data_IF_362738270946
#
_entry.id   IF_362738270946
#
_cell.length_a   1.000
_cell.length_b   1.000
_cell.length_c   1.000
_cell.angle_alpha   90.00
_cell.angle_beta   90.00
_cell.angle_gamma   90.00
#
_symmetry.space_group_name_H-M   'P 1'
#
loop_
_entity.id
_entity.type
_entity.pdbx_description
1 polymer ?
#
# COMPACT_ATOMS: atom_id res chain seq x y z
N UNK A 1 -4.21 16.22 4.23
CA UNK A 1 -5.77 15.84 3.60
C UNK A 1 -5.18 15.11 2.13
N UNK A 2 -5.59 14.15 2.36
CA UNK A 2 -5.72 12.52 0.93
C UNK A 2 -6.68 13.08 -0.31
N UNK A 3 -6.08 13.31 -1.37
CA UNK A 3 -6.63 14.11 -2.51
C UNK A 3 -8.32 12.91 -2.91
N UNK A 4 -9.62 13.09 -3.29
CA UNK A 4 -10.71 12.11 -3.81
C UNK A 4 -9.94 11.23 -4.80
N UNK A 5 -9.36 11.46 -5.81
CA UNK A 5 -8.47 10.91 -6.58
C UNK A 5 -7.53 9.45 -6.20
N UNK A 6 -6.45 10.05 -5.20
CA UNK A 6 -5.97 9.32 -4.35
C UNK A 6 -6.47 8.17 -3.25
N UNK A 7 -7.90 8.84 -2.65
CA UNK A 7 -8.42 7.48 -2.45
C UNK A 7 -9.34 6.76 -3.57
N UNK A 8 -9.62 6.95 -4.43
CA UNK A 8 -10.02 6.38 -5.67
C UNK A 8 -9.27 5.37 -5.97
N UNK A 9 -7.49 5.69 -5.95
CA UNK A 9 -6.60 4.51 -6.39
C UNK A 9 -6.30 3.86 -5.34
N UNK A 10 -6.15 4.07 -3.87
CA UNK A 10 -6.24 3.30 -3.24
C UNK A 10 -7.50 1.89 -2.83
N UNK A 11 -8.15 2.44 -3.19
CA UNK A 11 -9.08 1.32 -3.74
C UNK A 11 -9.18 0.45 -5.02
N UNK A 12 -8.71 1.35 -6.01
CA UNK A 12 -8.23 0.26 -6.77
C UNK A 12 -6.80 -0.50 -6.53
N UNK A 13 -6.17 -0.63 -6.26
CA UNK A 13 -4.88 -1.45 -5.65
C UNK A 13 -5.62 -2.21 -4.70
N UNK A 14 -6.26 -1.97 -3.72
CA UNK A 14 -6.99 -2.88 -3.24
C UNK A 14 -7.51 -4.35 -3.64
N UNK A 15 -8.75 -3.29 -4.53
CA UNK A 15 -9.34 -4.58 -5.45
C UNK A 15 -8.57 -5.76 -6.32
N UNK A 16 -7.25 -4.95 -6.85
CA UNK A 16 -5.90 -5.32 -7.89
C UNK A 16 -5.97 -6.63 -7.06
N UNK A 17 -5.44 -5.87 -5.52
CA UNK A 17 -4.78 -7.08 -4.85
C UNK A 17 -5.63 -7.89 -3.93
N UNK A 18 -6.54 -7.93 -4.12
CA UNK A 18 -7.79 -9.03 -3.51
C UNK A 18 -8.34 -9.89 -4.86
N UNK A 19 -8.28 -9.50 -5.94
CA UNK A 19 -8.68 -10.01 -7.19
C UNK A 19 -7.28 -11.51 -7.67
N UNK A 20 -5.82 -10.43 -7.56
CA UNK A 20 -5.17 -11.48 -7.48
C UNK A 20 -4.82 -12.68 -6.38
N UNK A 21 -4.84 -12.18 -5.01
CA UNK A 21 -5.61 -13.34 -4.32
C UNK A 21 -6.93 -14.43 -4.36
N UNK A 22 -6.87 -14.66 -5.27
CA UNK A 22 -8.51 -15.14 -5.80
C UNK A 22 -7.83 -16.05 -6.84
N UNK A 23 -6.83 -15.57 -7.28
CA UNK A 23 -5.99 -16.45 -8.24
C UNK A 23 -6.97 -16.01 -9.83
N UNK A 24 -6.97 -14.68 -10.00
CA UNK A 24 -7.88 -13.91 -11.42
C UNK A 24 -6.89 -13.65 -11.61
N UNK A 25 -6.97 -13.92 -13.23
CA UNK A 25 -5.76 -13.84 -14.11
C UNK A 25 -5.94 -11.99 -14.73
N UNK A 26 -5.57 -11.24 -13.79
CA UNK A 26 -5.40 -10.11 -14.22
C UNK A 26 -4.11 -9.47 -14.75
N UNK A 27 -4.40 -8.56 -16.21
CA UNK A 27 -3.48 -8.47 -17.12
C UNK A 27 -2.07 -7.36 -16.37
N UNK A 28 -1.03 -7.42 -17.05
CA UNK A 28 -0.05 -6.73 -16.48
C UNK A 28 0.00 -5.69 -16.68
N UNK A 29 -0.94 -4.77 -17.99
CA UNK A 29 -0.79 -3.79 -18.30
C UNK A 29 -1.69 -2.99 -17.11
N UNK A 30 -2.85 -3.58 -16.43
CA UNK A 30 -3.46 -2.51 -15.94
C UNK A 30 -3.10 -2.63 -14.17
N UNK A 31 -1.51 -3.36 -14.22
CA UNK A 31 -0.55 -2.90 -13.21
C UNK A 31 0.31 -1.93 -13.30
N UNK A 32 0.60 -1.49 -14.50
CA UNK A 32 1.39 -0.51 -14.91
C UNK A 32 1.06 0.82 -14.57
N UNK A 33 -0.54 0.37 -15.12
CA UNK A 33 -1.22 2.12 -15.25
C UNK A 33 -1.82 2.45 -14.03
N UNK A 34 -2.25 1.20 -12.97
CA UNK A 34 -1.97 1.83 -12.21
C UNK A 34 -0.73 2.36 -11.24
N UNK A 35 0.55 1.95 -11.47
CA UNK A 35 1.42 2.27 -11.13
C UNK A 35 1.92 3.85 -11.74
N UNK A 36 1.54 3.83 -12.64
CA UNK A 36 1.24 5.30 -13.76
C UNK A 36 0.57 6.39 -13.08
N UNK A 37 -0.65 6.12 -12.82
CA UNK A 37 -1.55 7.01 -11.90
C UNK A 37 -1.02 7.37 -10.65
N UNK A 38 -0.32 6.35 -10.25
CA UNK A 38 0.53 7.01 -8.32
C UNK A 38 1.67 7.83 -8.50
N UNK A 39 2.16 7.83 -10.03
CA UNK A 39 3.40 9.00 -10.31
C UNK A 39 2.47 10.35 -10.91
N UNK A 40 1.17 10.12 -11.26
CA UNK A 40 0.80 11.66 -12.02
C UNK A 40 0.15 12.27 -10.72
N UNK A 41 -0.86 11.84 -9.89
CA UNK A 41 -0.94 11.80 -8.81
C UNK A 41 0.17 12.89 -8.21
N UNK A 42 1.49 12.14 -7.65
CA UNK A 42 2.67 12.51 -6.39
C UNK A 42 2.78 13.97 -7.77
N UNK A 43 2.82 13.66 -9.16
CA UNK A 43 3.14 15.03 -10.12
C UNK A 43 1.96 16.01 -9.87
N UNK A 44 1.01 15.79 -9.67
CA UNK A 44 -0.16 16.87 -9.35
C UNK A 44 0.18 17.09 -8.09
N UNK A 45 0.70 16.51 -7.10
CA UNK A 45 0.64 17.11 -5.60
C UNK A 45 1.72 18.15 -5.21
N UNK A 46 2.51 18.05 -6.10
CA UNK A 46 3.78 18.87 -6.05
C UNK A 46 3.90 20.33 -6.34
N UNK A 47 2.70 20.20 -7.47
CA UNK A 47 2.04 22.02 -7.70
C UNK A 47 0.59 22.15 -8.20
N UNK A 48 0.24 22.14 -7.36
CA UNK A 48 -1.45 22.16 -7.47
C UNK A 48 -1.89 23.32 -8.06
N UNK A 49 -1.26 24.22 -8.21
CA UNK A 49 -1.73 25.81 -8.21
C UNK A 49 -1.25 26.08 -9.76
N UNK A 50 -0.48 25.31 -10.68
CA UNK A 50 -0.16 25.33 -11.57
C UNK A 50 -1.00 25.04 -12.78
N UNK A 51 -1.59 26.20 -13.97
CA UNK A 51 -2.48 25.88 -14.95
C UNK A 51 -2.71 24.50 -15.23
N UNK A 52 -1.43 24.24 -15.93
CA UNK A 52 -1.58 22.94 -16.67
C UNK A 52 -1.75 21.65 -15.69
N UNK A 53 -1.62 21.48 -14.26
CA UNK A 53 -1.93 20.50 -14.06
C UNK A 53 -3.64 20.49 -13.38
N UNK A 54 -4.16 21.57 -13.74
CA UNK A 54 -5.44 20.91 -14.27
C UNK A 54 -6.11 20.13 -15.91
N UNK A 55 -5.04 19.83 -16.57
CA UNK A 55 -5.35 19.15 -17.25
C UNK A 55 -4.92 17.32 -17.16
N UNK A 56 -3.58 17.52 -16.13
CA UNK A 56 -3.30 16.49 -15.20
C UNK A 56 -3.75 15.76 -14.66
N UNK A 57 -5.20 16.43 -13.70
CA UNK A 57 -6.23 16.13 -12.93
C UNK A 57 -7.06 15.26 -13.54
N UNK A 58 -7.74 15.86 -14.88
CA UNK A 58 -8.62 15.33 -15.63
C UNK A 58 -7.82 13.90 -16.35
N UNK A 59 -6.71 13.89 -16.83
CA UNK A 59 -6.04 12.66 -17.06
C UNK A 59 -5.79 12.09 -16.04
N UNK A 60 -5.60 12.04 -14.91
CA UNK A 60 -6.12 11.08 -13.64
C UNK A 60 -7.05 10.18 -13.40
N UNK A 61 -8.13 11.35 -13.75
CA UNK A 61 -9.54 10.74 -13.39
C UNK A 61 -9.92 9.54 -14.99
N UNK A 62 -9.24 10.21 -15.98
CA UNK A 62 -10.07 9.65 -16.86
C UNK A 62 -8.92 7.79 -16.55
N UNK A 63 -7.98 7.81 -16.14
CA UNK A 63 -7.00 6.67 -16.36
C UNK A 63 -7.84 5.98 -15.14
N UNK A 64 -8.53 6.46 -14.08
CA UNK A 64 -8.66 5.93 -12.52
C UNK A 64 -10.11 5.68 -13.08
N UNK A 65 -11.01 5.84 -14.50
CA UNK A 65 -11.98 5.45 -14.78
C UNK A 65 -11.80 4.38 -15.69
N UNK A 66 -11.09 4.09 -16.78
CA UNK A 66 -10.24 2.78 -17.15
C UNK A 66 -10.02 1.73 -16.67
N UNK A 67 -9.06 1.82 -15.70
CA UNK A 67 -9.04 0.89 -14.64
C UNK A 67 -10.11 0.63 -14.00
N UNK A 68 -10.81 1.36 -12.90
CA UNK A 68 -11.76 1.36 -12.77
C UNK A 68 -12.79 -0.06 -13.13
N UNK A 69 -13.02 0.27 -14.99
CA UNK A 69 -13.72 -0.29 -15.43
C UNK A 69 -13.21 -2.04 -15.50
N UNK A 70 -12.03 -1.95 -16.32
CA UNK A 70 -11.00 -3.86 -16.29
C UNK A 70 -11.07 -4.18 -15.41
N UNK A 71 -11.07 -3.32 -13.93
CA UNK A 71 -11.30 -4.52 -12.58
C UNK A 71 -12.34 -4.99 -12.00
N UNK A 72 -13.84 -4.10 -12.30
CA UNK A 72 -14.85 -4.56 -12.06
C UNK A 72 -15.19 -5.58 -12.95
N UNK A 73 -14.92 -5.47 -14.28
CA UNK A 73 -15.01 -6.35 -14.93
C UNK A 73 -14.76 -7.68 -14.98
N UNK A 74 -13.47 -7.27 -14.33
CA UNK A 74 -12.28 -8.77 -13.81
C UNK A 74 -13.20 -9.26 -12.60
N UNK A 75 -13.94 -8.05 -11.52
CA UNK A 75 -14.59 -8.53 -10.62
C UNK A 75 -16.04 -9.68 -10.49
N UNK A 76 -16.63 -9.29 -11.76
CA UNK A 76 -17.87 -10.22 -12.16
C UNK A 76 -17.32 -11.65 -11.98
N UNK A 77 -16.25 -12.29 -12.88
CA UNK A 77 -15.66 -13.17 -13.30
C UNK A 77 -15.52 -14.33 -11.45
N UNK A 78 -15.69 -13.32 -10.25
CA UNK A 78 -15.59 -14.12 -9.05
C UNK A 78 -16.86 -14.56 -8.54
N UNK A 79 -17.79 -13.54 -8.74
CA UNK A 79 -19.25 -13.82 -8.50
C UNK A 79 -20.14 -12.17 -8.81
N UNK A 80 -21.18 -12.57 -8.79
CA UNK A 80 -22.34 -11.36 -9.25
C UNK A 80 -22.35 -10.38 -8.39
N UNK A 81 -22.07 -10.64 -7.45
CA UNK A 81 -22.31 -9.73 -6.47
C UNK A 81 -20.72 -8.99 -5.54
N UNK A 82 -19.73 -9.91 -5.95
CA UNK A 82 -18.67 -9.28 -5.52
C UNK A 82 -18.44 -7.78 -6.15
N UNK A 83 -18.71 -7.23 -6.98
CA UNK A 83 -17.92 -5.84 -7.44
C UNK A 83 -19.23 -5.43 -6.76
N UNK A 84 -19.91 -5.62 -5.80
CA UNK A 84 -21.02 -4.35 -5.04
C UNK A 84 -19.99 -3.58 -3.66
N UNK A 85 -19.31 -4.33 -3.31
CA UNK A 85 -18.93 -3.87 -2.17
C UNK A 85 -17.64 -2.40 -2.34
N UNK A 86 -17.12 -3.26 -3.61
CA UNK A 86 -16.22 -1.81 -4.35
C UNK A 86 -16.64 -0.75 -4.96
N UNK A 87 -17.76 -1.06 -5.55
CA UNK A 87 -18.16 -0.23 -6.05
C UNK A 87 -18.84 0.79 -5.08
N UNK A 88 -19.10 0.26 -3.78
CA UNK A 88 -19.85 0.87 -2.55
C UNK A 88 -18.51 1.97 -1.98
N UNK A 89 -17.00 1.40 -1.82
CA UNK A 89 -15.74 1.98 -1.38
C UNK A 89 -15.69 2.84 -2.37
N UNK A 90 -15.62 3.09 -3.57
CA UNK A 90 -15.36 3.37 -4.75
C UNK A 90 -16.51 4.95 -5.11
N UNK A 91 -17.33 5.06 -4.73
CA UNK A 91 -18.72 6.02 -4.60
C UNK A 91 -17.80 7.10 -3.09
N UNK A 92 -17.59 6.32 -1.81
CA UNK A 92 -17.52 6.91 -0.77
C UNK A 92 -16.20 7.85 -0.89
N UNK A 93 -14.61 6.91 -1.79
CA UNK A 93 -13.72 7.80 -2.24
C UNK A 93 -13.74 9.03 -2.81
N UNK A 94 -14.81 9.25 -3.88
CA UNK A 94 -15.14 9.78 -4.62
C UNK A 94 -15.28 11.06 -4.43
N UNK A 95 -16.78 10.78 -3.09
CA UNK A 95 -17.01 11.79 -1.97
C UNK A 95 -16.12 12.35 -1.26
N UNK A 96 -14.60 12.08 -1.71
CA UNK A 96 -13.49 12.33 -0.17
C UNK A 96 -13.73 12.02 0.82
N UNK A 97 -14.34 10.98 0.71
CA UNK A 97 -14.36 9.91 2.30
C UNK A 97 -13.40 9.18 2.05
N UNK A 98 -12.68 9.31 3.43
CA UNK A 98 -10.99 8.44 3.42
C UNK A 98 -12.00 7.14 4.12
N UNK A 99 -11.87 6.60 2.71
CA UNK A 99 -11.66 5.15 2.82
C UNK A 99 -10.65 4.42 3.07
N UNK A 100 -9.81 4.76 2.48
CA UNK A 100 -8.38 3.97 3.11
C UNK A 100 -7.20 4.97 3.66
N UNK A 101 -6.77 4.43 4.57
CA UNK A 101 -5.79 5.13 5.41
C UNK A 101 -4.40 4.29 4.84
N UNK A 102 -3.83 5.37 4.21
CA UNK A 102 -2.31 4.45 4.20
C UNK A 102 -1.60 4.51 5.16
N UNK A 103 -0.61 3.69 5.12
CA UNK A 103 -0.07 3.39 6.65
C UNK A 103 1.16 5.31 6.27
N UNK A 104 1.33 5.76 7.60
CA UNK A 104 1.64 6.91 7.63
C UNK A 104 3.31 6.53 7.21
N UNK A 105 3.70 6.31 6.04
CA UNK A 105 4.67 6.05 5.51
C UNK A 105 5.63 7.44 5.21
N UNK A 106 6.04 8.11 6.01
CA UNK A 106 6.86 8.69 6.06
C UNK A 106 8.57 7.77 5.90
N UNK A 107 8.80 7.76 4.34
CA UNK A 107 9.91 6.97 4.07
C UNK A 107 11.29 7.53 3.54
N UNK A 108 11.35 7.55 5.82
CA UNK A 108 12.87 8.34 6.07
C UNK A 108 13.83 7.84 5.45
N UNK A 109 15.14 8.03 5.24
CA UNK A 109 16.04 7.09 4.69
C UNK A 109 16.02 6.30 6.14
N UNK A 110 17.10 5.30 6.15
CA UNK A 110 16.97 4.57 7.51
C UNK A 110 18.75 5.27 7.78
N UNK A 111 18.35 5.80 9.11
CA UNK A 111 19.89 6.31 9.47
C UNK A 111 20.04 5.87 10.55
N UNK A 112 21.41 5.13 10.57
CA UNK A 112 21.72 4.38 11.69
C UNK A 112 22.06 2.96 11.71
N UNK A 113 21.54 2.40 10.05
CA UNK A 113 21.98 1.07 10.07
C UNK A 113 23.66 0.50 10.63
N UNK A 114 24.09 -0.38 11.15
CA UNK A 114 25.02 -0.82 11.58
C UNK A 114 26.30 -1.32 10.18
N UNK A 115 27.44 -0.49 9.60
CA UNK A 115 27.45 -0.74 8.76
C UNK A 115 28.10 -2.09 7.95
N UNK A 116 27.09 -2.77 7.43
CA UNK A 116 27.60 -4.47 6.45
C UNK A 116 26.16 -4.80 6.65
N UNK A 117 25.17 -4.38 7.66
CA UNK A 117 24.08 -4.47 7.59
C UNK A 117 22.72 -4.33 6.56
N UNK A 118 21.81 -5.23 6.13
CA UNK A 118 20.49 -4.57 5.26
C UNK A 118 19.70 -3.88 6.35
N UNK A 119 18.64 -3.61 6.04
CA UNK A 119 17.99 -3.01 6.90
C UNK A 119 16.23 -2.98 6.13
N UNK A 120 15.50 -3.16 7.30
CA UNK A 120 13.99 -2.96 6.88
C UNK A 120 13.46 -2.05 7.82
N UNK A 121 11.63 -1.56 7.30
CA UNK A 121 11.43 -0.58 7.66
C UNK A 121 9.83 -1.34 7.74
N UNK A 122 9.53 -1.28 8.67
CA UNK A 122 7.83 -1.78 8.56
C UNK A 122 6.67 -1.20 9.67
N UNK A 123 5.53 -0.64 8.78
CA UNK A 123 4.56 -0.14 9.79
C UNK A 123 3.62 -1.55 9.97
N UNK A 124 3.65 -1.41 11.46
CA UNK A 124 2.41 -2.86 12.01
C UNK A 124 0.96 -2.66 11.79
N UNK A 125 0.22 -3.28 11.63
CA UNK A 125 -1.37 -2.96 11.63
C UNK A 125 -1.56 -2.58 13.00
N UNK A 126 -1.35 -3.10 13.76
CA UNK A 126 -0.92 -2.84 15.44
C UNK A 126 0.35 -3.31 16.23
N UNK A 127 0.51 -2.21 17.96
CA UNK A 127 1.95 -2.40 18.28
C UNK A 127 1.77 -4.22 18.49
N UNK A 128 3.33 -4.25 18.51
CA UNK A 128 3.42 -5.62 18.93
C UNK A 128 3.89 -5.14 19.94
N UNK A 129 3.78 -6.44 21.29
CA UNK A 129 4.72 -6.14 22.52
C UNK A 129 6.24 -6.60 22.46
N UNK A 130 6.33 -5.66 23.06
CA UNK A 130 8.36 -5.34 23.42
C UNK A 130 8.73 -6.49 24.22
N UNK A 131 8.32 -7.82 24.33
CA UNK A 131 8.82 -8.61 24.67
C UNK A 131 8.57 -9.92 23.52
N UNK A 132 7.99 -9.75 22.71
CA UNK A 132 7.21 -10.86 21.35
C UNK A 132 8.27 -9.86 20.57
N UNK A 133 8.85 -8.50 20.27
CA UNK A 133 9.49 -8.33 19.25
C UNK A 133 11.29 -8.64 19.85
N UNK A 134 11.46 -8.60 21.37
CA UNK A 134 13.12 -9.33 21.49
C UNK A 134 12.94 -11.07 21.16
N UNK A 135 11.90 -11.41 21.37
CA UNK A 135 11.84 -12.85 21.22
C UNK A 135 12.40 -13.12 19.40
N UNK A 136 11.96 -12.27 18.62
CA UNK A 136 12.06 -12.50 17.52
C UNK A 136 13.68 -12.08 17.01
N UNK A 137 13.61 -11.21 17.52
CA UNK A 137 15.33 -10.75 17.61
C UNK A 137 16.17 -11.11 17.98
N UNK A 138 15.88 -11.73 18.82
CA UNK A 138 16.45 -13.25 19.82
C UNK A 138 16.91 -14.37 18.81
N UNK A 139 15.79 -14.73 17.98
CA UNK A 139 15.84 -15.77 17.49
C UNK A 139 16.44 -15.78 15.72
N UNK A 140 16.30 -14.80 15.72
CA UNK A 140 16.99 -14.64 13.86
C UNK A 140 17.83 -13.88 13.95
N UNK A 141 18.26 -13.61 15.30
CA UNK A 141 20.12 -12.67 15.43
C UNK A 141 19.70 -11.39 14.28
N UNK A 142 18.42 -10.67 14.80
CA UNK A 142 17.65 -9.08 14.51
C UNK A 142 18.18 -8.39 15.17
N UNK A 143 18.38 -7.27 15.29
CA UNK A 143 18.59 -6.13 16.18
C UNK A 143 17.20 -5.42 15.34
N UNK A 144 16.37 -5.15 15.89
CA UNK A 144 14.66 -4.44 15.98
C UNK A 144 14.48 -3.17 16.97
N UNK A 145 14.18 -2.05 16.70
CA UNK A 145 13.91 -0.94 17.12
C UNK A 145 12.97 -0.15 16.66
N UNK A 146 12.21 -0.26 18.00
CA UNK A 146 10.79 1.18 17.45
C UNK A 146 11.73 2.13 17.57
N UNK A 147 10.98 2.90 16.69
CA UNK A 147 10.97 4.23 16.03
C UNK A 147 9.59 4.72 16.34
N UNK A 148 8.41 4.19 16.34
CA UNK A 148 6.70 4.94 17.18
C UNK A 148 5.99 3.04 17.49
N UNK A 149 5.68 3.70 17.96
CA UNK A 149 4.61 2.29 18.33
C UNK A 149 4.15 1.37 17.44
N UNK A 150 3.90 1.37 16.18
CA UNK A 150 3.32 0.27 15.13
C UNK A 150 4.40 0.61 13.69
N UNK A 151 5.82 1.19 14.34
CA UNK A 151 6.97 1.30 13.35
C UNK A 151 8.28 1.21 14.04
N UNK A 152 8.77 -0.14 13.11
CA UNK A 152 10.08 -0.67 13.54
C UNK A 152 10.74 -0.75 12.19
N UNK A 153 12.19 -0.47 13.02
CA UNK A 153 13.59 -1.11 11.98
C UNK A 153 13.89 -2.24 12.36
N UNK A 154 14.30 -2.65 11.49
CA UNK A 154 15.05 -3.95 11.39
C UNK A 154 16.17 -4.05 10.65
N UNK A 155 17.68 -4.74 11.36
CA UNK A 155 18.81 -4.70 10.78
C UNK A 155 19.17 -6.34 11.17
N UNK A 156 19.76 -6.33 10.35
CA UNK A 156 20.60 -7.97 10.25
C UNK A 156 21.01 -8.47 8.86
N UNK A 157 21.64 -9.70 8.58
CA UNK A 157 21.58 -10.26 7.38
C UNK A 157 20.12 -10.81 6.72
N UNK A 158 20.44 -10.37 5.09
CA UNK A 158 19.46 -10.10 4.33
C UNK A 158 18.68 -11.35 4.48
N UNK A 159 18.95 -12.24 4.98
CA UNK A 159 18.16 -13.73 4.87
C UNK A 159 17.27 -13.93 6.31
N UNK A 160 17.95 -13.51 7.36
CA UNK A 160 17.44 -13.34 8.85
C UNK A 160 16.43 -12.24 8.60
N UNK A 161 16.45 -11.55 8.08
CA UNK A 161 15.81 -10.30 7.75
C UNK A 161 14.25 -10.44 7.42
N UNK A 162 14.65 -11.86 6.13
CA UNK A 162 13.35 -12.29 5.49
C UNK A 162 12.65 -13.45 6.52
N UNK A 163 12.99 -13.76 7.48
CA UNK A 163 12.69 -14.89 8.51
C UNK A 163 12.10 -14.25 9.29
N UNK A 164 12.39 -12.58 9.98
CA UNK A 164 11.70 -12.40 11.05
C UNK A 164 10.87 -11.59 10.57
N UNK A 165 10.58 -10.72 9.35
CA UNK A 165 9.43 -10.44 8.62
C UNK A 165 8.12 -11.65 8.42
N UNK A 166 8.77 -12.60 7.93
CA UNK A 166 7.92 -13.63 8.07
C UNK A 166 7.40 -14.00 9.09
N UNK A 167 8.02 -13.98 10.31
CA UNK A 167 7.49 -14.19 11.67
C UNK A 167 6.46 -13.24 11.84
N UNK A 168 6.86 -11.65 12.05
CA UNK A 168 6.06 -10.70 12.59
C UNK A 168 4.63 -10.65 11.27
N UNK A 169 4.79 -10.63 10.41
CA UNK A 169 3.94 -11.23 9.43
C UNK A 169 2.72 -12.03 9.77
N UNK A 170 3.37 -13.17 10.52
CA UNK A 170 2.14 -13.95 10.75
C UNK A 170 1.03 -14.19 12.16
N UNK A 171 1.56 -12.60 12.80
CA UNK A 171 0.84 -11.93 13.68
C UNK A 171 -0.15 -10.99 12.75
N UNK A 172 -0.93 -10.93 11.86
CA UNK A 172 -1.28 -10.08 11.33
C UNK A 172 -2.29 -10.90 10.41
N UNK A 173 -2.22 -12.51 10.30
CA UNK A 173 -3.25 -12.92 9.14
C UNK A 173 -4.11 -13.88 10.07
N UNK A 174 -5.48 -12.47 10.13
CA UNK A 174 -6.46 -13.15 10.31
C UNK A 174 -7.06 -12.95 9.26
#
# INVERSE_FOLDING_TARGET
MTLPVEQTWFVLVELLTDLRKRDVDVPTSITEDVRLVRTSINFYKSDPENPEMMKELKRINDMLNSIQEELLELAETVSSDYPAQWIEKLKRAARGEEVHRPPQTKSKFIVGAPPGFAAARVHLREPLAEDRVQDIAETHSLIIEFEEDDLIAIYGDSEDIKKGLREIGSFFRE
#
